data_IF_031461892557
#
_entry.id   IF_031461892557
#
_cell.length_a   1.000
_cell.length_b   1.000
_cell.length_c   1.000
_cell.angle_alpha   90.00
_cell.angle_beta   90.00
_cell.angle_gamma   90.00
#
_symmetry.space_group_name_H-M   'P 1'
#
loop_
_entity.id
_entity.type
_entity.pdbx_description
1 polymer ?
#
# COMPACT_ATOMS: atom_id res chain seq x y z
N UNK A 1 20.85 -7.02 -18.28
CA UNK A 1 22.29 -7.24 -17.69
C UNK A 1 22.94 -5.16 -17.23
N UNK A 2 22.15 -4.82 -16.36
CA UNK A 2 22.89 -3.18 -16.61
C UNK A 2 22.49 -2.74 -14.92
N UNK A 3 21.73 -3.04 -14.32
CA UNK A 3 21.81 -2.49 -12.75
C UNK A 3 22.96 -2.66 -11.72
N UNK A 4 23.62 -3.61 -11.92
CA UNK A 4 24.74 -4.22 -11.29
C UNK A 4 26.13 -2.81 -11.32
N UNK A 5 26.31 -2.79 -13.17
CA UNK A 5 26.92 -1.37 -13.88
C UNK A 5 26.75 0.15 -13.37
N UNK A 6 25.28 0.29 -12.86
CA UNK A 6 24.73 1.43 -12.11
C UNK A 6 25.53 1.74 -10.95
N UNK A 7 25.05 0.78 -10.16
CA UNK A 7 25.69 0.74 -8.20
C UNK A 7 26.75 0.69 -8.71
N UNK A 8 27.93 0.47 -9.74
CA UNK A 8 29.55 0.85 -9.63
C UNK A 8 30.03 2.11 -10.03
N UNK A 9 28.57 2.98 -11.11
CA UNK A 9 29.49 4.23 -11.11
C UNK A 9 28.76 5.19 -10.68
N UNK A 10 27.19 4.97 -9.34
CA UNK A 10 27.16 6.06 -8.35
C UNK A 10 27.91 6.57 -7.85
N UNK A 11 27.48 7.78 -7.52
CA UNK A 11 28.14 8.14 -6.38
C UNK A 11 28.60 7.56 -5.00
N UNK A 12 29.26 8.39 -4.09
CA UNK A 12 29.35 7.50 -2.56
C UNK A 12 28.20 7.95 -2.00
N UNK A 13 27.43 9.02 -2.17
CA UNK A 13 26.51 9.79 -1.73
C UNK A 13 25.07 9.27 -2.51
N UNK A 14 24.97 8.78 -3.53
CA UNK A 14 23.45 7.54 -4.28
C UNK A 14 23.51 6.45 -3.60
N UNK A 15 24.87 5.32 -3.45
CA UNK A 15 24.97 4.46 -2.44
C UNK A 15 24.70 4.29 -1.29
N UNK A 16 25.08 5.73 -0.24
CA UNK A 16 24.51 5.67 1.10
C UNK A 16 23.09 6.24 0.63
N UNK A 17 22.34 6.73 0.14
CA UNK A 17 21.34 7.33 -0.23
C UNK A 17 19.89 6.15 -0.33
N UNK A 18 20.43 5.07 -1.29
CA UNK A 18 20.00 3.81 -1.24
C UNK A 18 19.35 3.15 -0.15
N UNK A 19 21.20 3.05 0.78
CA UNK A 19 20.99 2.33 1.90
C UNK A 19 20.05 2.62 2.84
N UNK A 20 20.07 3.98 3.35
CA UNK A 20 19.49 4.77 3.79
C UNK A 20 17.63 4.76 3.71
N UNK A 21 17.31 4.89 2.17
CA UNK A 21 15.95 4.20 2.10
C UNK A 21 15.82 2.72 2.85
N UNK A 22 16.15 1.80 2.35
CA UNK A 22 15.93 0.69 2.47
C UNK A 22 16.10 0.29 4.21
N UNK A 23 16.95 1.28 4.70
CA UNK A 23 16.91 1.37 6.20
C UNK A 23 15.52 1.91 7.06
N UNK A 24 15.41 2.95 6.56
CA UNK A 24 14.03 3.63 6.93
C UNK A 24 12.77 2.95 6.88
N UNK A 25 12.65 2.16 5.46
CA UNK A 25 11.31 1.49 5.15
C UNK A 25 10.85 -0.04 6.09
N UNK A 26 12.55 -0.77 6.67
CA UNK A 26 12.24 -1.29 7.40
C UNK A 26 12.26 -0.96 8.75
N UNK A 27 12.68 -0.29 9.28
CA UNK A 27 12.68 0.95 10.52
C UNK A 27 11.34 1.10 10.46
N UNK A 28 10.56 1.95 9.67
CA UNK A 28 9.03 2.13 9.73
C UNK A 28 8.37 0.93 9.90
N UNK A 29 8.30 -0.62 8.91
CA UNK A 29 8.12 -1.71 9.27
C UNK A 29 8.03 -2.22 10.53
N UNK A 30 9.56 -2.26 11.30
CA UNK A 30 9.19 -2.62 12.84
C UNK A 30 8.51 -1.48 13.76
N UNK A 31 8.81 -0.48 13.59
CA UNK A 31 7.72 0.61 14.60
C UNK A 31 6.33 -0.12 14.07
N UNK A 32 5.59 -0.01 12.90
CA UNK A 32 4.40 -0.36 12.81
C UNK A 32 4.26 -1.26 13.73
N UNK A 33 5.01 -2.43 13.63
CA UNK A 33 4.06 -4.07 13.96
C UNK A 33 4.42 -3.48 15.65
N UNK A 34 5.39 -2.84 16.45
CA UNK A 34 5.80 -2.98 18.07
C UNK A 34 4.45 -1.69 18.67
N UNK A 35 4.46 -0.71 17.25
CA UNK A 35 2.89 0.03 17.81
C UNK A 35 1.26 -0.71 17.85
N UNK A 36 1.12 -1.66 16.71
CA UNK A 36 0.24 -2.74 16.31
C UNK A 36 -0.04 -3.41 17.64
N UNK A 37 1.05 -4.24 18.36
CA UNK A 37 0.90 -5.02 19.15
C UNK A 37 0.86 -4.32 20.36
N UNK A 38 1.15 -3.28 20.88
CA UNK A 38 0.97 -2.61 21.87
C UNK A 38 -0.66 -2.13 21.99
N UNK A 39 -1.23 -1.66 20.62
CA UNK A 39 -2.03 -1.27 20.94
C UNK A 39 -3.76 -2.68 20.75
N UNK A 40 -3.01 -4.01 20.14
CA UNK A 40 -3.63 -5.07 20.23
C UNK A 40 -3.86 -5.69 21.76
N UNK A 41 -2.56 -5.18 22.70
CA UNK A 41 -2.71 -5.74 23.85
C UNK A 41 -3.73 -5.61 24.96
N UNK A 42 -4.25 -3.84 24.56
CA UNK A 42 -5.30 -3.13 25.62
C UNK A 42 -6.42 -4.00 25.49
N UNK A 43 -7.06 -3.81 26.97
CA UNK A 43 -8.25 -4.08 26.85
C UNK A 43 -9.68 -3.47 26.33
N UNK A 44 -10.66 -4.30 25.41
CA UNK A 44 -11.33 -4.38 24.87
C UNK A 44 -12.21 -3.55 25.46
N UNK A 45 -12.55 -3.47 26.60
CA UNK A 45 -13.64 -2.75 27.69
C UNK A 45 -14.67 -3.51 27.80
N UNK A 46 -16.07 -2.78 28.00
CA UNK A 46 -17.25 -3.31 28.57
C UNK A 46 -17.79 -3.93 27.96
N UNK A 47 -18.86 -5.08 27.91
CA UNK A 47 -19.64 -5.97 26.88
C UNK A 47 -20.16 -5.36 25.88
N UNK A 48 -20.95 -4.27 26.24
CA UNK A 48 -21.84 -3.47 25.35
C UNK A 48 -20.75 -2.50 24.58
N UNK A 49 -19.29 -2.21 25.12
CA UNK A 49 -18.71 -1.13 23.77
C UNK A 49 -18.08 -2.42 22.66
N UNK A 50 -18.15 -3.98 23.29
CA UNK A 50 -17.74 -4.50 22.37
C UNK A 50 -19.20 -5.45 20.97
N UNK A 51 -20.02 -5.08 21.83
CA UNK A 51 -21.31 -5.15 21.04
C UNK A 51 -21.59 -4.30 19.70
N UNK A 52 -21.21 -2.89 20.05
CA UNK A 52 -21.35 -1.50 19.37
C UNK A 52 -20.40 -1.77 18.48
N UNK A 53 -18.86 -1.93 18.58
CA UNK A 53 -17.56 -1.89 17.79
C UNK A 53 -17.33 -2.74 16.62
N UNK A 54 -18.62 -4.19 17.39
CA UNK A 54 -18.93 -5.71 16.21
C UNK A 54 -19.65 -4.82 14.84
N UNK A 55 -21.09 -3.71 15.63
CA UNK A 55 -21.69 -3.46 14.37
C UNK A 55 -21.26 -2.74 13.36
N UNK A 56 -20.05 -1.58 13.82
CA UNK A 56 -19.78 -0.47 13.25
C UNK A 56 -18.81 -1.47 12.93
N UNK A 57 -17.98 -2.36 13.33
CA UNK A 57 -16.89 -3.00 12.22
C UNK A 57 -17.41 -3.76 10.64
N UNK A 58 -18.90 -4.10 11.56
CA UNK A 58 -19.22 -5.38 10.02
C UNK A 58 -20.11 -3.98 8.91
N UNK A 59 -20.63 -3.04 9.05
CA UNK A 59 -20.62 -1.82 8.06
C UNK A 59 -19.13 -1.12 7.69
N UNK A 60 -18.77 -1.14 8.05
CA UNK A 60 -17.26 -0.30 7.75
C UNK A 60 -16.35 -1.84 6.56
N UNK A 61 -16.35 -2.49 6.94
CA UNK A 61 -16.05 -3.85 6.15
C UNK A 61 -16.99 -4.46 5.01
N UNK A 62 -18.30 -4.15 5.00
CA UNK A 62 -18.85 -4.28 3.86
C UNK A 62 -18.94 -2.58 2.75
N UNK A 63 -18.89 -1.62 3.26
CA UNK A 63 -18.23 -0.42 2.73
C UNK A 63 -17.26 -0.70 1.93
N UNK A 64 -16.12 -0.77 2.92
CA UNK A 64 -14.99 -1.29 1.89
C UNK A 64 -14.79 -1.98 0.69
N UNK A 65 -15.52 -3.96 1.38
CA UNK A 65 -15.62 -4.41 0.15
C UNK A 65 -16.61 -3.66 -1.23
N UNK A 66 -17.53 -2.88 -0.75
CA UNK A 66 -18.56 -2.05 -1.86
C UNK A 66 -17.20 -1.56 -2.49
N UNK A 67 -16.67 -0.77 -1.79
CA UNK A 67 -15.31 0.57 -2.23
C UNK A 67 -14.92 -0.15 -3.46
N UNK A 68 -14.10 -1.34 -2.91
CA UNK A 68 -12.85 -2.27 -4.09
C UNK A 68 -13.89 -3.11 -4.84
N UNK A 69 -15.08 -2.70 -5.05
CA UNK A 69 -15.86 -3.24 -6.24
C UNK A 69 -15.92 -2.43 -7.48
N UNK A 70 -15.88 -1.18 -7.25
CA UNK A 70 -15.89 0.34 -7.75
C UNK A 70 -14.39 0.69 -8.05
N UNK A 71 -13.20 0.68 -6.99
CA UNK A 71 -11.94 1.12 -6.68
C UNK A 71 -11.25 0.44 -8.21
N UNK A 72 -11.43 -1.18 -8.04
CA UNK A 72 -10.51 -1.91 -8.71
C UNK A 72 -10.92 -1.61 -9.95
N UNK A 73 -11.87 -1.78 -11.02
CA UNK A 73 -12.14 -1.45 -11.86
C UNK A 73 -11.70 0.07 -12.45
N UNK A 74 -11.86 1.25 -12.28
CA UNK A 74 -11.61 2.48 -11.86
C UNK A 74 -10.04 2.00 -12.48
N UNK A 75 -9.38 1.73 -10.95
CA UNK A 75 -7.60 1.63 -11.74
C UNK A 75 -7.47 0.97 -12.63
N UNK A 76 -7.94 -0.17 -12.80
CA UNK A 76 -7.92 -0.90 -14.37
C UNK A 76 -7.99 -0.15 -15.57
N UNK A 77 -8.78 0.66 -15.62
CA UNK A 77 -9.24 1.79 -16.57
C UNK A 77 -8.39 2.79 -16.64
N UNK A 78 -7.57 3.09 -15.46
CA UNK A 78 -6.94 4.37 -15.36
C UNK A 78 -5.45 3.83 -15.91
N UNK A 79 -5.10 2.94 -15.45
CA UNK A 79 -3.75 2.63 -16.10
C UNK A 79 -3.88 1.80 -17.78
N UNK A 80 -4.91 1.31 -18.47
CA UNK A 80 -4.81 1.71 -19.54
C UNK A 80 -5.19 2.73 -20.17
N UNK A 81 -5.69 3.86 -19.88
CA UNK A 81 -5.38 5.23 -20.08
C UNK A 81 -4.12 5.97 -19.60
N UNK A 82 -3.37 5.23 -18.98
CA UNK A 82 -1.95 6.04 -18.52
C UNK A 82 -1.17 5.22 -19.87
N UNK A 83 -1.11 3.87 -20.24
CA UNK A 83 -0.36 3.24 -21.39
C UNK A 83 -1.05 3.71 -22.31
N UNK A 84 -2.53 4.13 -23.39
CA UNK A 84 -2.23 5.07 -23.88
C UNK A 84 -1.69 6.29 -24.38
N UNK A 85 -1.87 7.10 -23.20
CA UNK A 85 -1.19 8.24 -23.28
C UNK A 85 0.46 8.43 -23.35
N UNK A 86 0.87 7.31 -22.74
CA UNK A 86 2.56 7.40 -22.96
C UNK A 86 2.71 6.74 -23.85
N UNK A 87 2.30 5.78 -24.90
CA UNK A 87 1.98 5.46 -25.90
C UNK A 87 2.16 6.73 -27.24
N UNK A 88 1.12 7.46 -27.00
CA UNK A 88 0.63 8.72 -28.26
C UNK A 88 1.56 10.17 -27.69
N UNK A 89 2.37 9.88 -27.12
CA UNK A 89 4.06 10.63 -26.49
C UNK A 89 4.92 10.13 -26.98
N UNK A 90 4.65 8.96 -28.20
CA UNK A 90 6.56 8.38 -28.88
C UNK A 90 7.12 8.09 -27.47
N UNK A 91 6.60 7.51 -26.45
CA UNK A 91 7.56 7.15 -25.20
C UNK A 91 8.02 5.95 -25.61
N UNK A 92 9.21 4.99 -25.48
CA UNK A 92 9.45 3.24 -26.03
C UNK A 92 8.29 2.63 -25.29
N UNK A 93 8.26 2.15 -25.60
CA UNK A 93 6.69 0.87 -24.94
C UNK A 93 7.08 0.28 -23.73
N UNK A 94 8.72 0.00 -23.39
CA UNK A 94 9.07 -0.31 -22.12
C UNK A 94 8.61 1.02 -20.67
N UNK A 95 8.48 2.54 -21.27
CA UNK A 95 7.83 3.75 -20.46
C UNK A 95 6.79 3.31 -20.69
N UNK A 96 6.08 3.18 -21.55
CA UNK A 96 4.33 3.04 -21.22
C UNK A 96 3.81 1.73 -20.77
N UNK A 97 4.59 0.71 -21.06
CA UNK A 97 3.98 -0.67 -20.16
C UNK A 97 4.10 -0.21 -18.72
N UNK A 98 5.24 0.60 -18.13
CA UNK A 98 5.99 0.61 -17.01
C UNK A 98 5.18 1.86 -16.26
N UNK A 99 4.39 2.64 -16.63
CA UNK A 99 3.50 3.71 -16.63
C UNK A 99 2.16 2.73 -15.54
N UNK A 100 1.53 2.10 -16.55
CA UNK A 100 0.35 1.35 -16.53
C UNK A 100 0.94 0.51 -15.24
N UNK A 101 1.92 -0.40 -15.20
CA UNK A 101 1.89 -1.46 -14.44
C UNK A 101 2.36 -0.85 -12.94
N UNK A 102 3.10 0.00 -13.00
CA UNK A 102 3.48 1.15 -11.31
C UNK A 102 2.26 1.39 -11.19
N UNK A 103 1.54 2.09 -11.91
CA UNK A 103 -0.16 2.29 -10.94
C UNK A 103 -0.85 0.95 -10.29
N UNK A 104 -0.51 0.17 -11.09
CA UNK A 104 -1.42 -1.40 -11.03
C UNK A 104 -0.51 -2.03 -9.77
N UNK A 105 0.82 -1.72 -9.53
CA UNK A 105 1.39 -2.11 -8.57
C UNK A 105 1.13 -1.52 -7.23
N UNK A 106 0.97 0.21 -7.32
CA UNK A 106 0.74 0.60 -6.20
C UNK A 106 -0.65 0.35 -5.70
N UNK A 107 -1.24 0.57 -6.58
CA UNK A 107 -2.85 0.36 -6.42
C UNK A 107 -3.60 -1.25 -5.66
N UNK A 108 -2.82 -1.90 -5.98
CA UNK A 108 -2.86 -3.20 -5.23
C UNK A 108 -2.03 -3.00 -3.85
N UNK A 109 -1.05 -2.15 -3.49
CA UNK A 109 -0.61 -1.99 -2.34
C UNK A 109 -1.23 -1.60 -1.54
N UNK A 110 -1.82 -0.25 -2.20
CA UNK A 110 -2.68 0.55 -1.23
C UNK A 110 -3.74 0.10 -0.63
N UNK A 111 -4.28 -1.16 -1.27
CA UNK A 111 -5.91 -1.61 -1.15
C UNK A 111 -5.42 -2.90 -0.46
N UNK A 112 -4.46 -3.36 -0.64
CA UNK A 112 -3.75 -4.40 1.07
C UNK A 112 -3.20 -3.87 2.10
N UNK A 113 -2.83 -2.67 2.00
CA UNK A 113 -2.91 -2.12 3.63
C UNK A 113 -3.86 -1.55 3.90
N UNK A 114 -5.08 -0.97 3.25
CA UNK A 114 -6.16 -0.70 3.97
C UNK A 114 -7.51 -1.56 4.07
N UNK A 115 -7.22 -2.81 3.55
CA UNK A 115 -7.86 -4.37 3.84
C UNK A 115 -7.32 -4.98 5.27
N UNK A 116 -6.03 -4.79 5.49
CA UNK A 116 -5.02 -5.41 6.33
C UNK A 116 -5.24 -4.50 7.70
N UNK A 117 -5.68 -3.17 7.42
CA UNK A 117 -5.70 -2.33 8.55
C UNK A 117 -7.14 -2.20 9.09
N UNK A 118 -7.67 -1.99 7.91
CA UNK A 118 -9.14 -2.54 9.22
C UNK A 118 -9.13 -4.03 9.89
N UNK A 119 -8.83 -4.84 9.62
CA UNK A 119 -9.35 -6.05 10.00
C UNK A 119 -8.16 -6.22 11.34
N UNK A 120 -6.65 -5.63 11.31
CA UNK A 120 -6.35 -5.90 12.27
C UNK A 120 -5.91 -5.25 13.53
N UNK A 121 -6.22 -3.92 13.06
CA UNK A 121 -6.47 -2.60 13.76
C UNK A 121 -8.02 -2.56 14.18
N UNK A 122 -8.88 -2.39 13.37
CA UNK A 122 -10.18 -2.33 13.31
C UNK A 122 -11.15 -3.23 14.12
N UNK A 123 -10.26 -4.29 14.71
CA UNK A 123 -10.93 -5.38 15.53
C UNK A 123 -10.64 -5.53 17.14
N UNK A 124 -9.52 -4.42 17.34
CA UNK A 124 -9.72 -4.47 18.98
C UNK A 124 -9.04 -3.16 19.53
N UNK A 125 -9.17 -2.18 18.81
CA UNK A 125 -8.50 -0.56 18.99
C UNK A 125 -9.26 -0.03 19.39
N UNK A 126 -10.54 -0.27 19.92
CA UNK A 126 -11.46 0.73 20.65
C UNK A 126 -12.22 -0.18 21.92
#
# INVERSE_FOLDING_TARGET
MGGLETLRNATLFEQIGLGVVLLTAIAALVYAWFLAREVLKEDPGTERMQEISGAIRTGAIAYLNKQMEVVIPLAFVLSIVLFFTAHLADAPLAISIGRGAALLLGASCSLAIGQIGLRVVGTRGN
#
